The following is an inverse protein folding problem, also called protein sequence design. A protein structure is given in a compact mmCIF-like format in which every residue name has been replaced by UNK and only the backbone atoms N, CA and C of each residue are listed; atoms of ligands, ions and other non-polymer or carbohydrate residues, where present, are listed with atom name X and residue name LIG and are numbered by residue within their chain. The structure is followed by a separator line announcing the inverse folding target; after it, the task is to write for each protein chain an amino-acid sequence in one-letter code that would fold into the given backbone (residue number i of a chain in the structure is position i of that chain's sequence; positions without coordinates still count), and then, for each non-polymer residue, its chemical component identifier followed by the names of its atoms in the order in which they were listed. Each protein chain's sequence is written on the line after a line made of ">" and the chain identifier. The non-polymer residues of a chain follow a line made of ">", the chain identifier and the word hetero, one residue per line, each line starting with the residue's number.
data_IF_345508208879
#
_entry.id   IF_345508208879
#
_cell.length_a   1.000
_cell.length_b   1.000
_cell.length_c   1.000
_cell.angle_alpha   90.00
_cell.angle_beta   90.00
_cell.angle_gamma   90.00
#
_symmetry.space_group_name_H-M   'P 1'
#
loop_
_entity.id
_entity.type
_entity.pdbx_description
1 polymer ?
#
# COMPACT_ATOMS: atom_id res chain seq x y z
N UNK A 1 5.99 32.58 7.60
CA UNK A 1 5.78 32.72 8.37
C UNK A 1 4.14 32.79 9.23
N UNK A 2 3.40 32.06 9.46
CA UNK A 2 2.00 32.24 9.09
C UNK A 2 1.99 31.90 10.70
N UNK A 3 1.69 33.50 11.39
CA UNK A 3 1.43 33.37 12.76
C UNK A 3 0.38 32.93 13.45
N UNK A 4 -0.24 32.41 12.75
CA UNK A 4 -1.63 31.55 13.34
C UNK A 4 -1.64 30.36 13.18
N UNK A 5 -0.16 29.51 12.42
CA UNK A 5 -0.28 28.11 12.93
C UNK A 5 -0.16 27.81 14.55
N UNK A 6 -0.33 26.92 14.99
CA UNK A 6 -0.55 26.53 16.55
C UNK A 6 -0.65 24.89 16.58
N UNK A 7 0.79 24.20 17.09
CA UNK A 7 1.59 23.16 16.62
C UNK A 7 2.03 22.82 18.05
N UNK A 8 1.12 21.65 18.35
CA UNK A 8 0.67 20.38 20.06
C UNK A 8 2.08 19.51 19.53
N UNK A 9 2.51 19.33 20.53
CA UNK A 9 3.13 18.14 20.71
C UNK A 9 3.20 17.80 22.59
N UNK A 10 2.77 16.68 22.33
CA UNK A 10 2.96 15.90 23.75
C UNK A 10 4.92 15.29 23.97
N UNK A 11 4.95 15.65 25.01
CA UNK A 11 5.79 15.64 25.40
C UNK A 11 6.73 17.34 26.15
N UNK A 12 8.08 17.12 26.76
CA UNK A 12 9.07 17.95 26.63
C UNK A 12 9.30 18.48 25.25
N UNK A 13 9.44 19.52 25.12
CA UNK A 13 9.83 20.11 23.49
C UNK A 13 10.60 21.25 24.49
N UNK A 14 11.83 21.68 23.60
CA UNK A 14 12.39 22.58 23.21
C UNK A 14 12.35 23.70 22.24
N UNK A 15 10.75 23.54 21.19
CA UNK A 15 10.56 24.47 20.34
C UNK A 15 9.12 25.21 21.19
N UNK A 16 9.15 26.30 20.56
CA UNK A 16 7.63 27.03 20.47
C UNK A 16 6.15 26.01 20.53
N UNK A 17 6.37 25.33 19.93
CA UNK A 17 5.29 24.28 20.35
C UNK A 17 4.88 24.08 21.26
N UNK A 18 3.00 24.23 21.24
CA UNK A 18 2.39 24.26 22.70
C UNK A 18 2.32 22.92 23.41
N UNK A 19 2.49 22.65 24.43
CA UNK A 19 2.59 21.47 25.35
C UNK A 19 0.47 20.61 24.63
N UNK A 20 0.68 19.58 24.58
CA UNK A 20 -0.51 18.83 24.72
C UNK A 20 -1.66 18.95 25.12
N UNK A 21 -3.20 19.77 25.27
CA UNK A 21 -3.67 20.02 26.19
C UNK A 21 -4.39 19.14 27.21
N UNK A 22 -4.71 18.83 28.61
CA UNK A 22 -5.06 18.29 29.41
C UNK A 22 -6.74 17.69 28.95
N UNK A 23 -6.88 16.52 28.73
CA UNK A 23 -8.36 16.23 28.45
C UNK A 23 -9.17 17.04 29.50
N UNK A 24 -9.49 17.98 28.45
CA UNK A 24 -10.65 19.03 29.29
C UNK A 24 -12.13 18.61 28.87
N UNK A 25 -12.66 18.42 30.13
CA UNK A 25 -14.30 18.01 29.59
C UNK A 25 -15.15 18.74 29.21
N UNK A 26 -14.79 19.80 28.86
CA UNK A 26 -15.48 20.85 27.56
C UNK A 26 -15.28 20.86 26.57
N UNK A 27 -16.02 20.21 26.01
CA UNK A 27 -16.70 20.68 24.82
C UNK A 27 -17.49 21.81 24.01
N UNK A 28 -16.76 22.60 24.27
CA UNK A 28 -17.77 23.96 24.36
C UNK A 28 -17.30 24.89 23.34
N UNK A 29 -16.68 24.57 22.94
CA UNK A 29 -16.14 25.59 21.29
C UNK A 29 -15.53 24.56 20.74
N UNK A 30 -16.28 23.68 19.80
CA UNK A 30 -15.92 22.84 18.46
C UNK A 30 -15.94 24.04 17.26
N UNK A 31 -15.11 24.40 16.68
CA UNK A 31 -15.06 24.80 15.30
C UNK A 31 -16.45 24.39 14.38
N UNK A 32 -16.95 25.78 14.05
CA UNK A 32 -18.10 25.50 13.08
C UNK A 32 -18.28 24.43 12.47
N UNK A 33 -19.00 24.00 11.23
CA UNK A 33 -18.59 23.04 10.36
C UNK A 33 -17.59 23.09 9.33
N UNK A 34 -17.03 22.84 9.19
CA UNK A 34 -15.95 22.98 8.02
C UNK A 34 -16.79 23.09 6.49
N UNK A 35 -16.33 23.93 5.41
CA UNK A 35 -16.54 23.44 4.54
C UNK A 35 -16.12 22.32 3.70
N UNK A 36 -17.37 21.26 2.98
CA UNK A 36 -16.43 20.13 2.11
C UNK A 36 -15.21 20.56 1.35
N UNK A 37 -14.85 21.92 0.51
CA UNK A 37 -13.76 21.90 -0.03
C UNK A 37 -12.55 22.28 0.59
N UNK A 38 -12.95 22.60 1.89
CA UNK A 38 -11.74 23.18 2.53
C UNK A 38 -10.69 21.82 2.33
N UNK A 39 -9.34 22.41 2.79
CA UNK A 39 -8.13 21.52 3.25
C UNK A 39 -8.66 20.96 4.73
N UNK A 40 -8.39 19.51 4.11
CA UNK A 40 -9.00 18.47 5.79
C UNK A 40 -7.41 17.97 6.49
N UNK A 41 -6.67 17.99 5.29
CA UNK A 41 -5.22 17.37 5.85
C UNK A 41 -4.24 17.39 4.53
N UNK A 42 -2.83 17.23 4.90
CA UNK A 42 -1.70 16.98 4.16
C UNK A 42 -0.95 16.46 4.65
N UNK A 43 -0.80 14.81 3.88
CA UNK A 43 0.42 13.85 3.74
C UNK A 43 1.05 13.91 3.23
N UNK A 44 2.35 13.86 4.24
CA UNK A 44 3.52 13.64 2.71
C UNK A 44 3.91 12.47 2.21
N UNK A 45 4.56 12.44 1.60
CA UNK A 45 4.82 11.05 1.15
C UNK A 45 6.34 11.21 0.46
N UNK A 46 7.09 10.06 0.72
CA UNK A 46 8.42 10.12 0.17
C UNK A 46 8.36 9.85 -1.68
N UNK A 47 8.39 10.90 -2.70
CA UNK A 47 8.59 10.91 -3.57
C UNK A 47 9.50 10.15 -4.73
N UNK A 48 9.21 9.55 -5.37
CA UNK A 48 10.44 8.79 -6.41
C UNK A 48 11.50 10.21 -6.71
N UNK A 49 11.35 10.88 -6.49
CA UNK A 49 12.30 12.15 -6.84
C UNK A 49 13.18 12.61 -5.54
N UNK A 50 13.02 11.99 -4.64
CA UNK A 50 13.86 12.31 -3.39
C UNK A 50 13.24 13.42 -2.16
N UNK A 51 12.45 14.25 -3.08
CA UNK A 51 11.98 15.34 -2.41
C UNK A 51 10.17 14.62 -1.86
N UNK A 52 9.72 14.97 -0.39
CA UNK A 52 8.70 14.63 0.07
C UNK A 52 7.57 15.33 -1.11
N UNK A 53 6.27 14.48 -0.84
CA UNK A 53 5.22 15.23 -1.77
C UNK A 53 4.26 15.82 -1.16
N UNK A 54 3.67 16.45 -0.34
CA UNK A 54 2.00 16.89 0.06
C UNK A 54 1.05 16.55 -0.85
N UNK A 55 0.17 15.75 -0.55
CA UNK A 55 -0.89 15.00 -1.04
C UNK A 55 -1.69 15.87 -0.50
N UNK A 56 -3.00 17.13 -0.87
CA UNK A 56 -4.03 18.06 -0.51
C UNK A 56 -5.09 16.76 -0.40
N UNK A 57 -5.94 16.82 0.57
CA UNK A 57 -7.05 16.49 1.03
C UNK A 57 -8.11 16.98 1.49
N UNK A 58 -9.49 17.34 0.65
CA UNK A 58 -10.18 18.04 1.53
C UNK A 58 -11.22 17.15 2.23
N UNK A 59 -11.84 18.11 2.74
CA UNK A 59 -12.83 17.39 3.50
C UNK A 59 -13.88 16.53 2.79
N UNK A 60 -14.31 16.82 1.65
CA UNK A 60 -14.95 16.39 0.53
C UNK A 60 -14.30 14.86 0.31
N UNK A 61 -13.23 14.50 -0.47
CA UNK A 61 -12.41 14.04 -0.56
C UNK A 61 -12.93 12.41 0.64
N UNK A 62 -12.07 13.39 1.92
CA UNK A 62 -11.90 12.62 2.80
C UNK A 62 -13.61 11.91 3.31
N UNK A 63 -14.48 12.55 3.39
CA UNK A 63 -15.45 11.71 3.14
C UNK A 63 -16.54 10.98 2.06
N UNK A 64 -16.00 10.78 0.95
CA UNK A 64 -15.70 10.62 -0.07
C UNK A 64 -14.91 8.56 -0.06
N UNK A 65 -14.00 9.13 0.52
CA UNK A 65 -13.11 7.63 0.52
C UNK A 65 -13.59 7.22 1.74
N UNK A 66 -14.11 7.57 2.81
CA UNK A 66 -14.53 6.93 4.04
C UNK A 66 -15.98 6.18 3.54
N UNK A 67 -16.63 6.56 3.06
CA UNK A 67 -17.64 6.10 2.43
C UNK A 67 -17.83 4.78 1.26
N UNK A 68 -16.55 5.26 0.96
CA UNK A 68 -16.36 3.77 -0.23
C UNK A 68 -15.87 2.74 0.68
N UNK A 69 -14.86 3.20 1.42
CA UNK A 69 -14.36 2.00 2.06
C UNK A 69 -14.71 1.43 3.15
N UNK A 70 -15.89 2.21 4.01
CA UNK A 70 -16.83 1.59 4.58
C UNK A 70 -18.08 0.53 3.86
N UNK A 71 -18.16 1.08 2.85
CA UNK A 71 -19.25 0.00 2.28
C UNK A 71 -18.62 -1.78 2.15
N UNK A 72 -17.33 -2.01 1.84
CA UNK A 72 -17.04 -2.96 1.82
C UNK A 72 -16.03 -3.74 3.20
N UNK A 73 -15.79 -2.64 4.00
CA UNK A 73 -15.26 -3.50 5.11
C UNK A 73 -16.15 -3.58 6.16
N UNK A 74 -17.24 -2.81 5.85
CA UNK A 74 -18.30 -2.77 7.01
C UNK A 74 -18.18 -2.86 8.27
N UNK A 75 -17.56 -1.62 9.14
CA UNK A 75 -17.34 -1.34 10.58
C UNK A 75 -18.53 -1.16 11.08
N UNK A 76 -18.56 -1.65 12.44
CA UNK A 76 -19.54 -1.30 13.42
C UNK A 76 -19.01 -0.39 14.21
N UNK A 77 -20.22 -0.07 15.00
CA UNK A 77 -19.61 0.65 16.13
C UNK A 77 -19.40 -0.15 17.77
N UNK A 78 -19.75 -1.12 17.74
CA UNK A 78 -19.10 -2.10 18.07
C UNK A 78 -17.52 -2.83 18.26
N UNK A 79 -17.73 -2.46 17.36
CA UNK A 79 -15.72 -2.95 16.66
C UNK A 79 -14.99 -2.14 17.59
N UNK A 80 -14.10 -3.39 17.70
CA UNK A 80 -12.43 -2.36 18.59
C UNK A 80 -11.46 -2.86 17.40
N UNK A 81 -11.08 -1.13 17.36
CA UNK A 81 -9.87 -1.43 15.72
C UNK A 81 -8.59 -1.41 16.50
N UNK A 82 -7.79 -2.23 16.40
CA UNK A 82 -6.41 -2.22 17.17
C UNK A 82 -5.45 -1.61 15.82
N UNK A 83 -4.91 -0.65 16.01
CA UNK A 83 -3.99 0.14 15.19
C UNK A 83 -2.63 0.22 16.00
N UNK A 84 -1.61 -0.62 15.00
CA UNK A 84 -0.28 -0.60 15.11
C UNK A 84 0.38 0.26 14.04
N UNK A 85 -0.37 0.61 13.32
CA UNK A 85 0.24 1.52 12.28
C UNK A 85 0.23 3.61 12.50
N UNK A 86 1.34 4.09 12.02
CA UNK A 86 1.64 5.23 12.27
C UNK A 86 0.41 5.96 11.69
N UNK A 87 -0.24 6.89 12.65
CA UNK A 87 -1.67 8.29 11.89
C UNK A 87 -0.12 8.73 11.25
N UNK A 88 0.57 9.17 11.37
CA UNK A 88 1.36 9.97 9.59
C UNK A 88 1.13 9.56 8.44
N UNK A 89 1.02 8.00 8.19
CA UNK A 89 0.41 7.38 7.51
C UNK A 89 -1.02 7.33 6.72
N UNK A 90 -1.53 7.73 5.71
CA UNK A 90 -2.51 7.94 5.13
C UNK A 90 -3.24 6.39 5.51
N UNK A 91 -2.60 5.17 5.93
CA UNK A 91 -3.04 3.92 5.81
C UNK A 91 -3.56 3.79 7.70
N UNK A 92 -2.95 4.09 8.46
CA UNK A 92 -3.27 4.63 9.62
C UNK A 92 -3.99 5.46 10.44
N UNK A 93 -4.22 6.65 9.33
CA UNK A 93 -4.61 8.03 9.82
C UNK A 93 -6.36 7.20 9.60
N UNK A 94 -6.44 6.74 8.54
CA UNK A 94 -8.04 6.80 7.62
C UNK A 94 -8.27 5.56 8.71
N UNK A 95 -8.16 5.01 9.52
CA UNK A 95 -8.26 4.02 10.28
C UNK A 95 -8.85 4.80 11.57
N UNK A 96 -8.20 5.65 12.25
CA UNK A 96 -9.13 6.48 12.91
C UNK A 96 -9.97 7.14 12.70
N UNK A 97 -9.72 8.14 11.34
CA UNK A 97 -11.40 8.83 11.20
C UNK A 97 -12.01 8.00 10.97
N UNK A 98 -11.95 7.22 10.32
CA UNK A 98 -12.99 5.96 10.09
C UNK A 98 -13.93 5.46 12.00
N UNK A 99 -12.63 4.68 12.58
CA UNK A 99 -13.74 4.37 13.41
C UNK A 99 -13.86 5.20 14.52
N UNK A 100 -13.58 6.72 14.85
CA UNK A 100 -14.38 7.70 15.22
C UNK A 100 -15.55 8.02 14.80
N UNK A 101 -15.17 8.02 13.22
CA UNK A 101 -16.80 8.18 12.82
C UNK A 101 -17.93 7.41 12.88
N UNK A 102 -17.49 6.53 12.99
CA UNK A 102 -18.70 5.44 13.45
C UNK A 102 -19.40 5.09 14.87
N UNK A 103 -18.33 5.73 15.62
CA UNK A 103 -18.09 5.82 16.87
C UNK A 103 -17.81 4.26 17.85
N UNK A 104 -16.65 3.42 17.20
CA UNK A 104 -15.33 2.78 17.59
C UNK A 104 -14.77 2.82 18.28
N UNK A 105 -14.47 1.69 19.07
CA UNK A 105 -13.17 2.06 20.16
C UNK A 105 -11.66 1.60 19.15
N UNK A 106 -11.20 2.15 19.37
CA UNK A 106 -9.80 2.79 19.26
C UNK A 106 -8.44 2.00 20.21
N UNK A 107 -7.85 1.37 19.66
CA UNK A 107 -6.82 0.81 20.52
C UNK A 107 -5.34 1.11 19.97
N UNK A 108 -5.00 2.31 20.57
CA UNK A 108 -3.74 2.57 19.79
C UNK A 108 -2.39 1.68 20.22
N UNK A 109 -1.27 1.24 19.45
CA UNK A 109 -0.30 0.58 19.75
C UNK A 109 1.04 1.96 19.27
N UNK A 110 1.90 2.44 20.32
CA UNK A 110 3.13 3.12 19.96
C UNK A 110 4.03 2.19 18.56
N UNK A 111 4.17 0.99 18.85
CA UNK A 111 4.95 0.40 17.74
C UNK A 111 4.76 -0.69 17.78
N UNK A 112 4.88 -1.22 16.33
CA UNK A 112 5.19 -2.46 16.45
C UNK A 112 6.48 -3.28 16.02
N UNK A 113 7.27 -2.59 16.84
CA UNK A 113 8.77 -3.43 16.83
C UNK A 113 8.64 -4.38 18.19
N UNK A 114 7.63 -4.68 19.38
CA UNK A 114 7.33 -5.62 19.90
C UNK A 114 6.16 -6.88 19.48
N UNK A 115 6.39 -7.63 18.89
CA UNK A 115 5.20 -8.65 18.17
C UNK A 115 4.42 -8.71 19.07
N UNK A 116 5.68 -9.48 20.10
CA UNK A 116 4.68 -10.49 20.89
C UNK A 116 3.84 -9.71 21.91
N UNK A 117 4.26 -8.35 22.18
CA UNK A 117 3.67 -7.50 23.02
C UNK A 117 1.81 -7.38 22.77
N UNK A 118 2.13 -6.79 21.22
CA UNK A 118 1.31 -6.52 20.30
C UNK A 118 -0.06 -7.79 20.05
N UNK A 119 0.71 -9.15 20.17
CA UNK A 119 -0.27 -9.52 20.31
C UNK A 119 -0.96 -10.09 21.32
N UNK A 120 -0.53 -10.01 22.70
CA UNK A 120 -0.84 -10.02 23.87
C UNK A 120 -1.64 -8.72 24.13
N UNK A 121 -2.00 -7.48 23.07
CA UNK A 121 -2.48 -6.14 23.56
C UNK A 121 -3.97 -6.51 23.07
N UNK A 122 -3.90 -7.11 21.51
CA UNK A 122 -4.84 -7.75 20.75
C UNK A 122 -5.77 -8.65 21.21
N UNK A 123 -5.26 -9.90 21.93
CA UNK A 123 -6.03 -10.72 22.91
C UNK A 123 -6.63 -9.83 23.95
N UNK A 124 -5.73 -8.79 24.92
CA UNK A 124 -6.71 -8.62 26.14
C UNK A 124 -7.57 -7.30 25.75
N UNK A 125 -7.65 -6.45 24.62
CA UNK A 125 -8.37 -5.57 24.47
C UNK A 125 -9.49 -6.37 23.80
N UNK A 126 -9.33 -7.62 22.95
CA UNK A 126 -10.26 -8.44 22.30
C UNK A 126 -10.72 -7.99 21.04
N UNK A 127 -9.55 -7.03 20.14
CA UNK A 127 -9.29 -6.47 19.42
C UNK A 127 -10.40 -7.22 18.20
N UNK A 128 -10.90 -6.54 17.58
CA UNK A 128 -12.13 -7.29 16.74
C UNK A 128 -11.60 -7.01 14.64
N UNK A 129 -10.86 -5.93 14.84
CA UNK A 129 -10.63 -5.31 13.55
C UNK A 129 -8.82 -5.10 13.66
N UNK A 130 -8.14 -5.52 12.54
CA UNK A 130 -6.61 -4.86 12.63
C UNK A 130 -6.33 -5.08 11.16
N UNK A 131 -5.77 -3.70 11.11
CA UNK A 131 -5.36 -3.29 9.74
C UNK A 131 -3.65 -3.49 10.13
N UNK A 132 -3.18 -4.32 8.46
CA UNK A 132 -1.55 -4.82 8.82
C UNK A 132 -1.04 -4.27 7.64
N UNK A 133 0.28 -4.11 7.98
CA UNK A 133 1.14 -4.37 6.19
C UNK A 133 2.08 -5.54 6.55
N UNK A 134 2.52 -6.21 5.18
CA UNK A 134 3.41 -6.94 5.11
C UNK A 134 4.57 -7.45 6.04
N UNK A 135 5.40 -6.56 6.59
CA UNK A 135 6.36 -6.81 7.43
C UNK A 135 5.62 -7.13 8.67
N UNK A 136 4.99 -6.54 9.11
CA UNK A 136 3.76 -6.57 10.60
C UNK A 136 3.16 -7.55 10.40
N UNK A 137 2.54 -8.36 9.37
CA UNK A 137 2.19 -9.74 9.10
C UNK A 137 3.20 -10.63 9.44
N UNK A 138 4.44 -10.76 8.55
CA UNK A 138 5.84 -11.27 8.85
C UNK A 138 6.03 -11.51 10.08
N UNK A 139 6.23 -10.66 10.95
CA UNK A 139 6.46 -10.38 12.63
C UNK A 139 5.83 -11.08 13.47
N UNK A 140 4.28 -10.52 13.11
CA UNK A 140 3.24 -11.88 13.87
C UNK A 140 3.07 -13.16 13.30
N UNK A 141 3.26 -13.50 12.32
CA UNK A 141 3.63 -15.63 12.17
C UNK A 141 4.89 -15.95 12.14
N UNK A 142 5.49 -15.16 12.53
CA UNK A 142 7.04 -16.19 13.11
C UNK A 142 6.78 -16.07 14.56
N UNK A 143 5.37 -15.30 15.47
CA UNK A 143 5.27 -16.15 16.52
C UNK A 143 3.97 -17.25 16.59
N UNK A 144 3.68 -17.92 18.00
CA UNK A 144 2.85 -18.61 18.13
C UNK A 144 1.37 -18.42 18.51
N UNK A 145 0.96 -17.64 17.35
CA UNK A 145 -0.76 -17.26 17.72
C UNK A 145 -1.42 -18.15 18.50
N UNK A 146 -1.25 -19.16 18.49
CA UNK A 146 -2.39 -20.10 19.24
C UNK A 146 -2.35 -20.24 20.89
N UNK A 147 -0.99 -19.67 21.36
CA UNK A 147 -1.06 -19.23 22.40
C UNK A 147 -1.64 -17.76 22.99
N UNK A 148 -2.41 -17.29 22.50
CA UNK A 148 -3.58 -16.32 22.75
C UNK A 148 -4.82 -16.28 22.17
N UNK A 149 -5.90 -15.51 22.96
CA UNK A 149 -7.51 -15.20 22.80
C UNK A 149 -7.66 -14.50 21.49
N UNK A 150 -7.55 -14.80 19.88
CA UNK A 150 -7.46 -14.23 18.98
C UNK A 150 -8.99 -13.92 18.31
N UNK A 151 -9.91 -14.83 19.55
CA UNK A 151 -11.39 -15.08 18.81
C UNK A 151 -11.83 -14.32 18.36
N UNK A 152 -11.99 -12.84 19.20
CA UNK A 152 -12.45 -11.81 18.73
C UNK A 152 -12.23 -11.09 17.33
N UNK A 153 -11.20 -11.17 16.78
CA UNK A 153 -10.53 -10.79 15.03
C UNK A 153 -11.77 -11.35 14.49
N UNK A 154 -12.64 -10.72 13.56
CA UNK A 154 -13.36 -10.88 12.62
C UNK A 154 -12.96 -10.40 11.08
N UNK A 155 -12.31 -8.87 11.00
CA UNK A 155 -11.64 -8.51 10.03
C UNK A 155 -9.91 -8.40 10.25
N UNK A 156 -9.03 -8.84 9.41
CA UNK A 156 -7.59 -8.28 8.99
C UNK A 156 -7.64 -8.01 7.72
N UNK A 157 -7.02 -6.45 7.51
CA UNK A 157 -6.84 -5.92 6.09
C UNK A 157 -4.94 -6.21 6.02
N UNK A 158 -5.05 -5.65 4.82
CA UNK A 158 -3.51 -5.78 3.82
C UNK A 158 -3.52 -4.59 3.08
N UNK A 159 -2.29 -3.79 3.19
CA UNK A 159 -2.32 -3.04 2.30
C UNK A 159 -0.84 -1.71 2.25
N UNK A 160 -0.24 -1.25 1.42
CA UNK A 160 0.72 -0.62 1.29
C UNK A 160 1.76 -1.40 0.51
N UNK A 161 1.79 -2.75 0.45
CA UNK A 161 2.47 -3.70 -0.10
C UNK A 161 1.61 -5.01 -1.02
N UNK A 162 1.88 -6.00 -1.73
CA UNK A 162 1.65 -6.89 -1.88
C UNK A 162 1.92 -7.93 -0.44
N UNK A 163 0.92 -9.02 -0.26
CA UNK A 163 1.09 -9.73 0.93
C UNK A 163 1.45 -10.92 -0.17
N UNK A 164 2.76 -11.88 0.62
CA UNK A 164 2.89 -13.23 -0.25
C UNK A 164 2.11 -14.01 -0.15
N UNK A 165 1.91 -14.91 -0.70
CA UNK A 165 0.87 -15.87 -1.26
C UNK A 165 0.92 -17.23 0.38
N UNK A 166 2.32 -16.96 0.47
CA UNK A 166 2.35 -17.75 1.78
C UNK A 166 2.18 -17.43 2.96
N UNK A 167 2.31 -16.11 3.03
CA UNK A 167 1.80 -15.51 4.20
C UNK A 167 0.05 -15.15 4.36
N UNK A 168 -0.68 -15.04 3.04
CA UNK A 168 -1.91 -15.02 3.10
C UNK A 168 -2.64 -16.61 3.50
N UNK A 169 -1.63 -17.69 2.67
CA UNK A 169 -1.99 -18.82 3.53
C UNK A 169 -1.73 -18.97 4.84
N UNK A 170 -1.15 -18.94 5.60
CA UNK A 170 -0.52 -18.56 6.76
C UNK A 170 -1.92 -18.38 7.81
N UNK A 171 -1.33 -16.68 7.41
CA UNK A 171 -2.90 -16.00 7.85
C UNK A 171 -4.48 -16.69 8.07
N UNK A 172 -5.04 -17.13 6.19
CA UNK A 172 -5.70 -17.69 6.61
C UNK A 172 -6.10 -18.89 7.48
N UNK A 173 -5.14 -19.72 7.70
CA UNK A 173 -4.81 -21.21 8.55
C UNK A 173 -4.64 -20.49 9.77
N UNK A 174 -4.13 -19.57 10.62
CA UNK A 174 -3.73 -19.14 11.64
C UNK A 174 -5.41 -18.37 12.69
N UNK A 175 -5.69 -17.68 11.25
CA UNK A 175 -6.84 -16.80 11.83
C UNK A 175 -7.92 -16.85 11.28
N UNK A 176 -8.63 -18.46 11.01
CA UNK A 176 -9.49 -18.63 10.27
C UNK A 176 -11.06 -18.17 10.32
N UNK A 177 -11.01 -17.16 11.71
CA UNK A 177 -12.51 -16.34 12.14
C UNK A 177 -12.70 -15.22 11.11
N UNK A 178 -11.52 -14.78 11.38
CA UNK A 178 -10.87 -13.83 10.62
C UNK A 178 -11.16 -13.46 9.06
N UNK A 179 -12.08 -12.32 8.80
CA UNK A 179 -12.13 -11.90 6.97
C UNK A 179 -10.61 -11.77 6.80
N UNK A 180 -10.01 -12.40 5.73
CA UNK A 180 -8.90 -11.43 5.24
C UNK A 180 -9.33 -10.52 4.14
N UNK A 181 -8.80 -9.17 4.05
CA UNK A 181 -8.85 -8.44 2.71
C UNK A 181 -7.85 -7.62 2.34
N UNK A 182 -7.52 -7.96 1.08
CA UNK A 182 -5.83 -7.87 0.26
C UNK A 182 -6.74 -6.28 0.07
N UNK A 183 -5.98 -4.97 -0.09
CA UNK A 183 -6.12 -3.77 -0.93
C UNK A 183 -5.11 -3.10 -1.77
N UNK A 184 -5.07 -2.62 -2.76
CA UNK A 184 -4.23 -1.85 -2.98
C UNK A 184 -4.94 -0.25 -2.64
N UNK A 185 -4.35 0.93 -3.10
CA UNK A 185 -4.41 2.21 -3.40
C UNK A 185 -2.79 3.06 -2.98
N UNK A 186 -3.16 4.58 -3.01
CA UNK A 186 -2.35 5.53 -2.52
C UNK A 186 -2.55 6.22 -2.10
N UNK A 187 -1.68 7.22 -1.69
CA UNK A 187 -2.28 8.55 -0.41
C UNK A 187 -3.03 9.60 -0.96
N UNK A 188 -3.03 9.68 -2.65
CA UNK A 188 -3.51 10.44 -3.60
C UNK A 188 -4.70 10.20 -3.65
N UNK A 189 -5.29 8.83 -3.75
CA UNK A 189 -7.00 8.16 -3.50
C UNK A 189 -7.57 7.46 -2.98
N UNK A 190 -6.71 7.15 -1.72
CA UNK A 190 -6.76 6.12 -0.45
C UNK A 190 -7.03 4.42 -0.83
N UNK A 191 -7.92 4.27 -1.85
CA UNK A 191 -7.83 3.20 -1.78
C UNK A 191 -8.75 3.03 -3.41
N UNK A 192 -7.95 2.20 -4.48
CA UNK A 192 -8.60 1.91 -5.51
C UNK A 192 -8.93 1.12 -5.70
N UNK A 193 -8.38 -0.34 -4.78
CA UNK A 193 -9.01 -1.43 -5.40
C UNK A 193 -8.97 -2.26 -4.07
N UNK A 194 -9.66 -3.41 -4.08
CA UNK A 194 -9.90 -4.44 -2.81
C UNK A 194 -10.35 -6.24 -3.70
N UNK A 195 -9.61 -7.04 -2.77
CA UNK A 195 -9.63 -8.38 -3.22
C UNK A 195 -10.85 -9.31 -2.20
N UNK A 196 -11.82 -9.48 -1.99
CA UNK A 196 -12.59 -9.86 -1.26
C UNK A 196 -12.48 -10.96 -0.48
N UNK A 197 -11.88 -11.33 0.71
CA UNK A 197 -12.08 -12.91 1.41
C UNK A 197 -12.23 -13.67 0.74
N UNK A 198 -13.45 -13.89 0.18
CA UNK A 198 -13.85 -15.35 -0.75
C UNK A 198 -12.99 -15.60 -1.62
N UNK A 199 -12.74 -14.15 -2.56
CA UNK A 199 -11.59 -14.50 -3.84
C UNK A 199 -10.17 -15.16 -3.11
N UNK A 200 -9.73 -14.08 -2.16
CA UNK A 200 -8.05 -14.33 -1.98
C UNK A 200 -7.56 -15.89 -1.66
N UNK A 201 -8.24 -16.78 -1.49
CA UNK A 201 -7.22 -18.32 -2.02
C UNK A 201 -7.32 -18.80 -3.47
N UNK A 202 -8.45 -18.30 -4.04
CA UNK A 202 -8.43 -18.51 -5.41
C UNK A 202 -7.61 -17.46 -6.15
N UNK A 203 -7.47 -16.22 -5.81
CA UNK A 203 -6.55 -15.02 -6.31
C UNK A 203 -5.54 -14.27 -6.03
N UNK A 204 -4.46 -15.36 -5.50
CA UNK A 204 -3.62 -14.61 -4.19
C UNK A 204 -2.82 -13.59 -4.43
N UNK A 205 -2.69 -13.29 -5.85
CA UNK A 205 -1.64 -12.16 -6.69
C UNK A 205 -2.45 -11.13 -6.59
N UNK A 206 -3.92 -11.15 -6.85
CA UNK A 206 -5.16 -10.40 -7.53
C UNK A 206 -4.87 -8.90 -6.00
N UNK A 207 -4.92 -8.05 -6.48
CA UNK A 207 -5.40 -6.38 -5.94
C UNK A 207 -6.71 -6.43 -5.82
N UNK A 208 -7.49 -7.56 -6.54
CA UNK A 208 -9.08 -7.08 -6.47
C UNK A 208 -9.54 -6.38 -7.73
N UNK A 209 -10.51 -5.68 -7.87
CA UNK A 209 -11.39 -4.67 -8.22
C UNK A 209 -11.67 -3.59 -7.85
N UNK A 210 -12.31 -2.57 -8.59
CA UNK A 210 -12.33 -0.87 -8.51
C UNK A 210 -13.46 -0.78 -7.07
N UNK A 211 -13.44 -0.23 -5.97
CA UNK A 211 -14.30 0.20 -5.07
C UNK A 211 -15.48 0.66 -6.09
N UNK A 212 -16.51 0.57 -4.98
CA UNK A 212 -17.75 1.19 -4.84
C UNK A 212 -17.34 2.94 -4.93
N UNK A 213 -18.54 3.14 -5.35
CA UNK A 213 -18.42 5.05 -5.85
C UNK A 213 -17.37 5.20 -6.57
N UNK A 214 -16.46 4.60 -7.31
CA UNK A 214 -15.03 5.01 -7.46
C UNK A 214 -15.20 4.51 -8.97
N UNK A 215 -14.78 5.18 -10.14
CA UNK A 215 -14.26 4.85 -10.96
C UNK A 215 -12.40 4.47 -11.34
N UNK A 216 -12.29 3.65 -12.19
CA UNK A 216 -11.18 3.36 -12.48
C UNK A 216 -11.18 2.40 -14.08
N UNK A 217 -9.90 2.54 -14.79
CA UNK A 217 -9.88 2.21 -15.97
C UNK A 217 -8.30 2.16 -16.38
N UNK A 218 -8.19 1.56 -17.21
CA UNK A 218 -6.44 1.07 -17.41
C UNK A 218 -6.13 2.14 -18.96
N UNK A 219 -4.94 2.48 -18.95
CA UNK A 219 -4.53 3.81 -20.43
C UNK A 219 -3.56 3.35 -20.64
N UNK A 220 -3.09 3.06 -22.13
CA UNK A 220 -1.92 2.83 -22.99
C UNK A 220 -0.70 3.65 -22.67
N UNK A 221 0.59 3.44 -23.24
CA UNK A 221 1.45 3.85 -23.23
C UNK A 221 0.98 5.43 -23.80
N UNK A 222 0.24 5.56 -24.43
CA UNK A 222 -0.32 7.52 -25.17
C UNK A 222 -1.42 8.30 -24.31
N UNK A 223 -1.66 7.05 -23.13
CA UNK A 223 -2.67 7.61 -22.04
C UNK A 223 -4.27 7.52 -22.86
N UNK A 224 -4.46 6.60 -23.51
CA UNK A 224 -5.65 6.40 -24.25
C UNK A 224 -6.43 5.42 -23.46
N UNK A 225 -7.52 5.10 -23.33
CA UNK A 225 -8.24 4.29 -22.55
C UNK A 225 -8.63 3.05 -23.11
N UNK A 226 -7.95 1.96 -22.38
CA UNK A 226 -8.18 0.61 -23.01
C UNK A 226 -9.67 0.13 -22.85
N UNK A 227 -10.13 -0.70 -23.77
CA UNK A 227 -11.42 -1.71 -23.84
C UNK A 227 -11.55 -1.54 -22.33
N UNK A 228 -12.97 -1.86 -21.34
CA UNK A 228 -13.44 -1.66 -20.63
C UNK A 228 -13.36 -3.34 -19.89
N UNK A 229 -13.59 -4.35 -21.24
CA UNK A 229 -13.84 -5.31 -21.10
C UNK A 229 -12.50 -6.61 -21.31
N UNK A 230 -12.37 -7.93 -21.05
CA UNK A 230 -11.31 -8.66 -21.76
C UNK A 230 -9.87 -8.28 -21.01
N UNK A 231 -8.94 -9.19 -21.81
CA UNK A 231 -7.67 -8.98 -20.80
C UNK A 231 -7.42 -7.64 -21.56
N UNK A 232 -6.58 -6.97 -20.57
CA UNK A 232 -6.01 -5.55 -21.16
C UNK A 232 -4.60 -5.38 -20.00
N UNK A 233 -3.29 -4.79 -20.19
CA UNK A 233 -2.37 -4.19 -19.79
C UNK A 233 -1.76 -3.01 -19.72
N UNK A 234 -2.08 -2.02 -18.86
CA UNK A 234 -1.96 -0.51 -18.84
C UNK A 234 -1.71 -0.37 -17.68
N UNK A 235 -1.51 1.27 -17.61
CA UNK A 235 -1.18 2.25 -16.75
C UNK A 235 -2.96 2.59 -16.16
N UNK A 236 -3.05 2.08 -14.59
CA UNK A 236 -4.14 2.29 -13.20
C UNK A 236 -4.39 3.54 -13.66
N UNK A 237 -5.77 4.21 -13.72
CA UNK A 237 -6.27 5.63 -13.82
C UNK A 237 -7.31 5.25 -12.67
N UNK A 238 -7.39 6.30 -12.01
CA UNK A 238 -8.74 6.30 -10.43
C UNK A 238 -9.57 8.02 -10.57
N UNK A 239 -10.84 7.59 -10.92
CA UNK A 239 -10.99 9.25 -11.15
C UNK A 239 -12.85 9.07 -9.89
N UNK A 240 -12.95 10.14 -9.19
CA UNK A 240 -14.25 10.24 -8.40
C UNK A 240 -13.88 11.42 -7.62
N UNK A 241 -14.60 11.44 -6.52
CA UNK A 241 -14.49 12.41 -5.75
C UNK A 241 -13.72 12.19 -4.49
N UNK A 242 -13.04 11.05 -4.19
CA UNK A 242 -12.37 10.80 -3.45
C UNK A 242 -10.49 11.06 -3.71
N UNK A 243 -10.62 11.31 -5.00
CA UNK A 243 -9.08 11.97 -5.31
C UNK A 243 -8.95 12.79 -4.90
N UNK A 244 -7.67 13.31 -4.13
CA UNK A 244 -6.96 14.10 -3.97
C UNK A 244 -7.10 15.46 -4.72
N UNK A 245 -7.24 16.87 -3.82
CA UNK A 245 -6.85 18.41 -5.31
C UNK A 245 -5.53 18.43 -5.71
N UNK A 246 -4.75 17.40 -5.39
CA UNK A 246 -3.79 17.72 -5.90
C UNK A 246 -2.14 17.87 -4.98
N UNK A 247 -1.47 18.12 -5.38
CA UNK A 247 -0.62 18.53 -4.29
C UNK A 247 0.27 19.64 -3.77
N UNK A 248 0.62 19.84 -2.76
CA UNK A 248 0.61 20.99 -2.14
C UNK A 248 2.57 21.43 -2.90
N UNK A 249 2.48 22.98 -3.55
CA UNK A 249 3.51 23.59 -3.96
C UNK A 249 3.66 22.83 -5.07
N UNK A 250 3.25 21.68 -5.66
CA UNK A 250 4.12 21.09 -6.97
C UNK A 250 4.54 21.59 -7.35
N UNK A 251 5.85 20.95 -8.37
CA UNK A 251 6.48 21.53 -9.24
C UNK A 251 5.46 21.00 -10.64
N UNK A 252 5.91 22.00 -11.98
CA UNK A 252 5.11 21.56 -12.89
C UNK A 252 4.83 20.29 -13.58
N UNK A 253 5.63 19.12 -13.76
CA UNK A 253 5.42 17.69 -13.78
C UNK A 253 4.83 16.92 -12.78
N UNK A 254 4.66 17.24 -11.48
CA UNK A 254 3.77 16.41 -10.66
C UNK A 254 2.07 16.81 -10.31
N UNK A 255 2.23 17.92 -11.17
CA UNK A 255 0.58 18.64 -11.19
C UNK A 255 -0.42 17.69 -11.97
N UNK A 256 0.63 17.30 -13.17
CA UNK A 256 0.05 16.82 -14.31
C UNK A 256 -0.66 15.30 -13.84
N UNK A 257 -0.22 15.02 -12.98
CA UNK A 257 -0.79 12.69 -12.25
C UNK A 257 -2.29 13.31 -12.15
N UNK A 258 -2.69 14.29 -11.51
CA UNK A 258 -4.33 14.64 -10.81
C UNK A 258 -4.74 15.85 -11.56
N UNK A 259 -5.73 15.82 -12.48
CA UNK A 259 -6.58 16.46 -13.34
C UNK A 259 -8.12 16.81 -12.71
N UNK A 260 -8.82 17.45 -13.28
CA UNK A 260 -10.27 17.59 -13.17
C UNK A 260 -10.53 16.20 -14.10
N UNK A 261 -11.34 15.77 -12.82
CA UNK A 261 -12.55 14.74 -13.54
C UNK A 261 -13.65 15.01 -14.16
N UNK A 262 -14.97 13.84 -14.68
CA UNK A 262 -15.66 14.23 -15.45
C UNK A 262 -16.79 14.89 -15.05
N UNK A 263 -16.86 15.26 -13.15
CA UNK A 263 -17.90 15.77 -12.35
C UNK A 263 -17.41 16.81 -11.70
N UNK A 264 -18.01 17.89 -11.48
CA UNK A 264 -17.54 19.25 -10.78
C UNK A 264 -16.99 18.53 -9.30
N UNK A 265 -16.24 19.21 -9.04
CA UNK A 265 -15.30 18.43 -7.15
C UNK A 265 -14.61 17.51 -7.41
N UNK A 266 -14.81 16.56 -8.83
CA UNK A 266 -14.13 15.46 -8.64
C UNK A 266 -12.67 15.35 -9.42
N UNK A 267 -11.90 14.32 -9.39
CA UNK A 267 -10.18 14.29 -10.10
C UNK A 267 -10.07 13.14 -10.51
N UNK A 268 -8.97 12.78 -11.55
CA UNK A 268 -8.91 12.03 -12.10
C UNK A 268 -6.92 11.51 -11.66
N UNK A 269 -6.73 10.64 -11.07
CA UNK A 269 -4.93 10.27 -10.82
C UNK A 269 -4.69 8.94 -12.04
N UNK A 270 -3.40 9.72 -12.30
CA UNK A 270 -2.74 8.54 -13.15
C UNK A 270 -2.15 8.16 -12.20
N UNK A 271 -2.21 6.78 -12.09
CA UNK A 271 -1.08 6.21 -10.52
C UNK A 271 0.30 6.07 -10.82
N UNK A 272 0.45 6.07 -11.85
CA UNK A 272 1.77 5.55 -12.03
C UNK A 272 2.56 3.98 -11.76
N UNK A 273 0.71 3.25 -11.72
CA UNK A 273 1.08 1.79 -11.57
C UNK A 273 0.79 0.73 -12.71
N UNK A 274 1.04 0.17 -13.50
CA UNK A 274 1.09 -0.69 -14.23
C UNK A 274 0.06 -2.16 -13.60
N UNK A 275 -1.17 -2.00 -14.22
CA UNK A 275 -1.60 -3.18 -13.88
C UNK A 275 -2.47 -4.30 -15.12
N UNK A 276 -2.47 -5.95 -15.19
CA UNK A 276 -2.76 -6.58 -15.77
C UNK A 276 -4.37 -6.46 -15.61
N UNK A 277 -5.31 -6.79 -16.70
CA UNK A 277 -7.00 -6.93 -15.64
C UNK A 277 -6.51 -8.46 -16.74
N UNK A 278 -7.77 -9.12 -15.75
CA UNK A 278 -8.11 -10.35 -16.66
C UNK A 278 -9.61 -10.40 -17.28
N UNK A 279 -10.51 -10.97 -17.97
CA UNK A 279 -11.43 -11.25 -19.02
C UNK A 279 -12.32 -11.37 -17.58
N UNK A 280 -11.80 -11.66 -16.68
CA UNK A 280 -13.44 -10.97 -15.12
C UNK A 280 -13.28 -9.53 -14.58
N UNK A 281 -12.20 -9.05 -14.33
CA UNK A 281 -12.07 -7.69 -14.28
C UNK A 281 -11.11 -7.62 -13.58
N UNK A 282 -10.77 -9.09 -12.94
CA UNK A 282 -9.42 -8.91 -11.72
C UNK A 282 -8.33 -8.32 -11.98
N UNK A 283 -7.64 -7.41 -10.83
CA UNK A 283 -6.51 -6.51 -11.43
C UNK A 283 -5.24 -7.26 -10.82
N UNK A 284 -3.85 -7.60 -11.33
CA UNK A 284 -3.04 -7.67 -11.03
C UNK A 284 -1.62 -6.45 -11.28
N UNK A 285 -1.10 -6.26 -9.80
CA UNK A 285 -0.26 -4.98 -10.31
C UNK A 285 0.98 -5.89 -10.99
N UNK A 286 1.51 -4.95 -12.26
CA UNK A 286 2.53 -5.57 -13.07
C UNK A 286 3.91 -4.73 -12.75
N UNK A 287 3.51 -3.68 -12.08
CA UNK A 287 5.16 -2.85 -11.60
C UNK A 287 4.63 -1.48 -11.89
N UNK A 288 5.54 -0.53 -11.70
CA UNK A 288 5.41 1.27 -11.79
C UNK A 288 6.40 1.54 -13.50
N UNK A 289 5.65 2.59 -13.98
CA UNK A 289 5.77 3.24 -15.02
C UNK A 289 7.50 3.44 -14.94
N UNK A 290 7.68 4.56 -13.47
CA UNK A 290 8.59 4.71 -13.20
C UNK A 290 10.30 3.79 -13.49
N UNK A 291 9.53 2.52 -12.73
CA UNK A 291 10.86 1.43 -12.66
C UNK A 291 10.88 0.66 -13.71
N UNK A 292 10.19 0.81 -14.93
CA UNK A 292 10.41 -0.12 -16.48
C UNK A 292 11.43 0.60 -16.91
N UNK A 293 11.90 -0.67 -17.84
CA UNK A 293 13.57 -0.50 -18.25
C UNK A 293 13.12 -1.13 -19.48
N UNK A 294 14.00 -0.93 -21.01
CA UNK A 294 13.95 -1.46 -21.87
C UNK A 294 15.17 -2.60 -21.84
N UNK A 295 14.91 -3.77 -22.29
CA UNK A 295 15.78 -4.65 -22.31
C UNK A 295 15.33 -5.60 -23.44
N UNK A 296 16.74 -5.72 -24.55
CA UNK A 296 15.92 -6.23 -26.18
C UNK A 296 15.16 -5.15 -26.82
N UNK A 297 15.08 -3.76 -26.49
CA UNK A 297 13.82 -3.23 -26.91
C UNK A 297 12.42 -3.72 -26.23
N UNK A 298 11.90 -4.25 -25.74
CA UNK A 298 11.04 -4.94 -24.79
C UNK A 298 10.94 -4.26 -23.70
N UNK A 299 9.58 -4.05 -22.90
CA UNK A 299 9.43 -3.33 -21.10
C UNK A 299 9.83 -5.01 -20.58
N UNK A 300 10.48 -4.29 -19.62
CA UNK A 300 10.91 -5.07 -18.12
C UNK A 300 10.21 -4.05 -17.06
N UNK A 301 9.51 -4.94 -16.36
CA UNK A 301 9.09 -4.33 -14.90
C UNK A 301 9.58 -5.55 -13.76
N UNK A 302 10.44 -4.39 -12.96
CA UNK A 302 11.12 -5.15 -12.29
C UNK A 302 10.31 -6.37 -10.94
N UNK A 303 9.12 -5.51 -11.20
CA UNK A 303 8.05 -6.33 -9.89
C UNK A 303 7.86 -7.76 -10.07
N UNK A 304 7.23 -7.67 -11.60
CA UNK A 304 7.10 -9.32 -12.44
C UNK A 304 8.10 -10.17 -11.81
N UNK A 305 9.69 -9.81 -12.81
CA UNK A 305 10.36 -10.73 -12.34
C UNK A 305 10.80 -11.28 -10.52
N UNK A 306 11.00 -10.17 -9.83
CA UNK A 306 10.87 -10.09 -8.35
C UNK A 306 9.79 -11.44 -8.10
N UNK A 307 8.45 -10.95 -8.38
CA UNK A 307 7.44 -12.07 -8.13
C UNK A 307 7.85 -13.75 -8.45
N UNK A 308 8.10 -14.18 -9.77
CA UNK A 308 8.85 -15.14 -10.16
C UNK A 308 10.17 -15.82 -9.33
N UNK A 309 10.97 -15.09 -9.51
CA UNK A 309 11.89 -15.11 -8.29
C UNK A 309 11.87 -15.93 -6.83
N UNK A 310 10.50 -14.83 -6.29
CA UNK A 310 10.13 -15.00 -4.74
C UNK A 310 9.31 -16.79 -5.03
N UNK A 311 9.21 -17.16 -5.88
CA UNK A 311 8.44 -18.69 -6.03
C UNK A 311 9.05 -19.68 -5.93
N UNK A 312 10.23 -19.32 -5.75
CA UNK A 312 11.78 -20.36 -5.67
C UNK A 312 11.68 -20.66 -4.08
N UNK A 313 11.43 -21.94 -3.86
CA UNK A 313 11.65 -21.98 -2.01
C UNK A 313 12.87 -22.00 -1.93
N UNK A 314 13.20 -21.40 -0.65
CA UNK A 314 14.33 -20.63 -0.45
C UNK A 314 14.77 -19.25 -0.96
N UNK A 315 14.12 -18.29 -1.62
CA UNK A 315 14.51 -17.18 -1.38
C UNK A 315 13.32 -16.38 -0.46
N UNK A 316 13.92 -15.55 0.44
CA UNK A 316 13.20 -15.09 1.34
C UNK A 316 12.60 -13.39 0.90
N UNK A 317 13.35 -12.71 -0.27
CA UNK A 317 12.98 -11.45 -1.24
C UNK A 317 13.93 -11.04 -2.30
N UNK A 318 13.38 -10.53 -3.34
CA UNK A 318 14.03 -10.16 -4.80
C UNK A 318 13.95 -8.68 -4.92
N UNK A 319 14.77 -8.28 -5.66
CA UNK A 319 15.18 -7.21 -6.49
C UNK A 319 15.68 -6.92 -7.21
N UNK A 320 15.23 -6.42 -8.27
CA UNK A 320 15.83 -6.30 -9.83
C UNK A 320 15.88 -4.79 -10.63
N UNK A 321 17.00 -4.74 -10.82
CA UNK A 321 17.55 -3.79 -11.40
C UNK A 321 18.36 -3.65 -12.78
N UNK A 322 18.37 -2.88 -13.76
CA UNK A 322 18.91 -2.91 -14.97
C UNK A 322 20.22 -2.72 -15.00
N UNK A 323 21.02 -3.47 -15.65
CA UNK A 323 22.49 -3.25 -15.91
C UNK A 323 22.73 -3.14 -17.29
N UNK A 324 23.98 -2.67 -17.59
CA UNK A 324 24.59 -2.24 -19.20
C UNK A 324 24.74 -3.44 -19.40
N UNK A 325 24.83 -3.35 -21.24
CA UNK A 325 24.83 -4.42 -21.78
C UNK A 325 24.89 -4.36 -22.97
N UNK A 326 26.59 -4.50 -23.62
CA UNK A 326 26.65 -4.13 -24.83
C UNK A 326 25.69 -4.53 -25.95
N UNK A 327 25.35 -5.95 -25.94
CA UNK A 327 24.21 -6.31 -26.71
C UNK A 327 22.68 -5.96 -26.49
N UNK A 328 22.28 -6.04 -25.52
CA UNK A 328 20.99 -5.59 -25.30
C UNK A 328 20.90 -4.42 -24.79
N UNK A 329 21.68 -3.52 -24.74
CA UNK A 329 21.28 -1.78 -24.14
C UNK A 329 21.69 -1.96 -22.55
N UNK A 330 20.78 -2.83 -21.94
CA UNK A 330 20.05 -3.05 -20.61
C UNK A 330 20.02 -4.78 -20.76
N UNK A 331 20.82 -5.28 -19.71
CA UNK A 331 20.04 -6.78 -19.29
C UNK A 331 19.42 -6.47 -17.75
N UNK A 332 18.55 -7.48 -17.42
CA UNK A 332 18.17 -7.95 -15.99
C UNK A 332 19.26 -8.27 -15.06
N UNK A 333 19.45 -7.73 -14.12
CA UNK A 333 19.93 -8.44 -12.76
C UNK A 333 19.12 -8.30 -11.70
N UNK A 334 19.34 -9.61 -11.14
CA UNK A 334 18.65 -10.24 -10.12
C UNK A 334 19.30 -9.44 -8.37
N UNK A 335 19.01 -9.35 -7.48
CA UNK A 335 19.50 -9.22 -6.14
C UNK A 335 18.82 -9.91 -5.43
N UNK A 336 19.22 -11.02 -4.96
CA UNK A 336 18.15 -12.24 -4.52
C UNK A 336 18.73 -12.32 -2.94
N UNK A 337 17.82 -12.17 -1.72
CA UNK A 337 18.07 -12.96 -0.51
C UNK A 337 17.57 -14.14 -0.13
N UNK A 338 18.52 -15.21 0.22
CA UNK A 338 18.07 -16.39 0.70
C UNK A 338 17.43 -16.39 2.12
N UNK A 339 16.76 -17.42 2.67
CA UNK A 339 16.28 -17.42 4.14
C UNK A 339 17.31 -18.46 4.20
N UNK A 340 17.48 -18.47 6.07
CA UNK A 340 18.82 -19.11 6.64
C UNK A 340 18.36 -20.14 6.43
N UNK A 341 19.87 -20.85 5.72
CA UNK A 341 20.26 -21.85 5.60
C UNK A 341 19.79 -22.52 4.12
N UNK A 342 19.41 -21.77 3.19
CA UNK A 342 18.97 -22.07 2.05
C UNK A 342 20.65 -21.33 1.28
N UNK A 343 20.40 -22.52 0.48
CA UNK A 343 21.20 -22.66 -1.09
C UNK A 343 21.39 -22.66 -2.64
N UNK A 344 21.16 -21.98 -3.31
CA UNK A 344 20.56 -21.40 -4.51
C UNK A 344 21.74 -21.43 -5.45
N UNK A 345 21.90 -21.56 -6.14
CA UNK A 345 22.88 -21.46 -7.25
C UNK A 345 22.15 -20.36 -8.42
N UNK A 346 23.30 -19.27 -8.84
CA UNK A 346 22.59 -18.49 -10.03
C UNK A 346 22.00 -18.86 -11.07
N UNK A 347 22.23 -20.38 -11.99
CA UNK A 347 21.95 -20.55 -12.68
C UNK A 347 20.28 -21.15 -12.24
N UNK A 348 20.21 -21.71 -11.28
CA UNK A 348 19.01 -22.00 -10.69
C UNK A 348 17.81 -21.13 -10.73
N UNK A 349 17.70 -19.46 -10.28
CA UNK A 349 17.06 -18.34 -11.01
C UNK A 349 17.05 -18.55 -12.13
N UNK A 350 18.23 -18.61 -12.82
CA UNK A 350 18.17 -17.85 -14.33
C UNK A 350 16.97 -18.81 -14.60
N UNK A 351 17.29 -19.89 -14.82
CA UNK A 351 16.45 -21.12 -15.39
C UNK A 351 15.17 -21.40 -14.53
N UNK A 352 14.64 -21.05 -13.82
CA UNK A 352 13.43 -20.48 -13.11
C UNK A 352 12.68 -19.34 -13.95
N UNK A 353 13.71 -18.28 -13.81
CA UNK A 353 12.60 -17.19 -14.71
C UNK A 353 12.75 -17.28 -16.25
N UNK A 354 13.35 -18.24 -17.06
CA UNK A 354 13.46 -18.80 -18.44
C UNK A 354 12.23 -19.92 -18.44
N UNK A 355 11.77 -20.68 -17.16
CA UNK A 355 10.83 -21.31 -17.80
C UNK A 355 9.34 -20.54 -17.79
N UNK A 356 9.13 -19.57 -17.12
CA UNK A 356 8.06 -18.75 -16.84
C UNK A 356 8.18 -17.30 -17.22
N UNK A 357 9.06 -16.76 -17.88
CA UNK A 357 9.12 -15.14 -18.29
C UNK A 357 9.71 -15.24 -19.65
N UNK A 358 9.00 -14.47 -20.44
CA UNK A 358 9.33 -14.01 -21.76
C UNK A 358 11.32 -14.06 -21.69
N UNK A 359 12.38 -13.98 -22.66
CA UNK A 359 13.37 -14.26 -22.75
C UNK A 359 14.19 -13.21 -22.21
N UNK A 360 13.43 -11.94 -22.74
CA UNK A 360 14.17 -10.70 -22.43
C UNK A 360 13.97 -10.07 -21.07
N UNK A 361 12.98 -10.72 -20.13
CA UNK A 361 12.82 -10.34 -18.52
C UNK A 361 13.74 -11.57 -17.90
N UNK A 362 13.97 -12.84 -18.31
CA UNK A 362 14.76 -13.46 -17.64
C UNK A 362 16.45 -12.67 -17.23
N UNK A 363 16.55 -12.97 -15.75
CA UNK A 363 17.94 -12.21 -15.40
C UNK A 363 19.17 -12.82 -16.11
N UNK A 364 19.93 -11.70 -16.27
CA UNK A 364 21.06 -12.20 -17.05
C UNK A 364 22.44 -12.77 -15.76
N UNK A 365 22.26 -11.80 -14.37
CA UNK A 365 23.13 -12.10 -13.91
C UNK A 365 22.08 -11.99 -12.52
N UNK A 366 22.51 -12.77 -11.46
CA UNK A 366 22.41 -12.77 -10.09
C UNK A 366 23.16 -12.61 -8.94
N UNK A 367 23.04 -11.51 -8.39
CA UNK A 367 23.63 -11.64 -7.09
C UNK A 367 22.93 -12.23 -5.47
N UNK A 368 23.68 -12.68 -4.99
CA UNK A 368 23.00 -13.15 -3.56
C UNK A 368 23.31 -12.17 -2.88
N UNK A 369 22.30 -11.66 -2.14
CA UNK A 369 22.80 -10.72 -0.77
C UNK A 369 21.85 -10.94 0.68
N UNK A 370 22.66 -9.81 1.50
CA UNK A 370 22.80 -10.58 3.09
C UNK A 370 21.32 -9.28 3.12
N UNK A 371 20.76 -7.97 2.27
CA UNK A 371 19.70 -7.35 3.00
C UNK A 371 19.86 -6.51 1.39
N UNK A 372 18.64 -6.30 1.26
CA UNK A 372 17.77 -5.18 0.09
C UNK A 372 18.14 -3.76 0.44
N UNK A 373 18.35 -2.68 -0.28
CA UNK A 373 18.60 -1.27 0.11
C UNK A 373 17.02 -0.96 0.32
N UNK A 374 16.76 -0.19 1.42
CA UNK A 374 15.03 -0.06 1.77
C UNK A 374 15.32 0.66 2.63
N UNK A 375 14.32 2.21 1.82
CA UNK A 375 13.65 3.48 2.78
C UNK A 375 13.59 3.07 4.53
N UNK A 376 13.63 4.45 5.11
CA UNK A 376 12.57 4.14 6.41
C UNK A 376 11.30 3.55 6.55
N UNK A 377 10.39 3.75 5.79
CA UNK A 377 8.81 3.40 5.62
C UNK A 377 9.11 1.41 4.69
N UNK A 378 10.69 0.89 4.43
CA UNK A 378 10.59 -0.59 4.49
C UNK A 378 10.19 -0.91 2.89
N UNK A 379 10.27 0.36 1.51
CA UNK A 379 10.27 0.33 0.32
C UNK A 379 11.29 0.15 -0.18
N UNK A 380 11.71 -0.79 -1.38
CA UNK A 380 12.56 -1.01 -1.52
C UNK A 380 12.99 0.30 -2.64
N UNK A 381 14.51 0.52 -2.12
CA UNK A 381 15.43 1.51 -2.84
C UNK A 381 16.26 1.13 -4.62
N UNK A 382 15.13 0.66 -4.97
CA UNK A 382 15.55 0.19 -6.69
C UNK A 382 16.85 1.41 -7.06
N UNK A 383 17.20 2.47 -6.85
CA UNK A 383 18.27 3.56 -7.37
C UNK A 383 19.60 2.87 -7.08
N UNK A 384 19.52 2.33 -5.00
CA UNK A 384 20.55 1.89 -4.89
C UNK A 384 21.05 0.43 -5.17
N UNK A 385 20.72 -0.20 -6.24
CA UNK A 385 21.00 -1.52 -6.68
C UNK A 385 21.34 -1.30 -7.84
N UNK A 386 21.78 -0.36 -8.91
CA UNK A 386 22.43 -0.01 -9.35
C UNK A 386 24.23 -0.03 -9.34
#
# INVERSE_FOLDING_TARGET
>A
NDTSLRVWVRGETASPALAWPSPSNRATDLPGPASASQLGTLIYTSGTTGQPKGVMLSHANMLAAWRSVQAYLQLRPDDVIGLALPPSFSYGLYHVVMGLGIGATLVLENTAAFPAKLVQRLAAERVTVFPGVPMLWASLLALDLSAHDLSALRLITNAAAALPAAHTALLRARLPQAKLLLMYGLTECKRASYLPHDEVDIRPESVGRGLPFQEHWLVDDHGQRLPDQGCATGELVVSGAHVSAGYWNAPPGLATRITPGPRPGEHTLRTGDVFRRDEHGWLYCVGRTDDMFKSRGEKVYPLEVEHTICELPGVLEAAVAPMPDERLGLAVKAHVRLKPGATLAERDVIRHCQARLESWMAPKAVAFVDQLPQTESGKLRRRDLA
#
